data_IF_389115287160
#
_entry.id   IF_389115287160
#
_cell.length_a   1.000
_cell.length_b   1.000
_cell.length_c   1.000
_cell.angle_alpha   90.00
_cell.angle_beta   90.00
_cell.angle_gamma   90.00
#
_symmetry.space_group_name_H-M   'P 1'
#
loop_
_entity.id
_entity.type
_entity.pdbx_description
1 polymer ?
#
# COMPACT_ATOMS: atom_id res chain seq x y z
N UNK A 1 53.71 21.36 46.31
CA UNK A 1 54.27 21.07 45.15
C UNK A 1 53.60 18.74 45.48
N UNK A 2 52.21 19.15 45.24
CA UNK A 2 51.39 18.02 45.49
C UNK A 2 49.64 17.84 44.87
N UNK A 3 49.43 19.03 44.62
CA UNK A 3 48.13 19.04 44.17
C UNK A 3 47.73 19.08 42.38
N UNK A 4 48.51 19.33 41.64
CA UNK A 4 48.53 19.02 40.35
C UNK A 4 49.00 17.63 39.91
N UNK A 5 49.42 16.51 40.56
CA UNK A 5 49.22 15.24 39.88
C UNK A 5 48.20 14.26 39.91
N UNK A 6 47.01 14.45 40.76
CA UNK A 6 46.20 14.09 40.88
C UNK A 6 45.26 14.01 39.89
N UNK A 7 45.32 15.17 39.29
CA UNK A 7 44.07 15.58 38.16
C UNK A 7 44.22 14.83 36.03
N UNK A 8 46.19 14.48 36.75
CA UNK A 8 46.27 13.87 35.61
C UNK A 8 46.42 12.69 35.64
N UNK A 9 45.81 11.81 36.74
CA UNK A 9 45.93 10.32 36.33
C UNK A 9 44.28 9.74 36.33
N UNK A 10 43.57 10.96 36.64
CA UNK A 10 42.16 10.88 36.27
C UNK A 10 41.60 10.86 35.00
N UNK A 11 42.19 11.77 33.92
CA UNK A 11 42.44 11.66 32.61
C UNK A 11 43.03 10.85 31.88
N UNK A 12 44.02 10.08 32.21
CA UNK A 12 44.42 9.17 31.34
C UNK A 12 43.89 7.65 31.68
N UNK A 13 42.86 7.16 32.34
CA UNK A 13 41.92 6.09 32.37
C UNK A 13 40.70 5.97 31.57
N UNK A 14 40.15 7.30 31.20
CA UNK A 14 39.08 7.24 30.51
C UNK A 14 39.36 7.54 28.87
N UNK A 15 40.31 7.11 28.18
CA UNK A 15 40.87 7.02 26.65
C UNK A 15 40.93 5.48 26.50
N UNK A 16 41.12 4.93 27.50
CA UNK A 16 41.28 3.29 27.10
C UNK A 16 40.13 2.25 26.98
N UNK A 17 38.52 3.00 27.45
CA UNK A 17 36.99 2.41 27.09
C UNK A 17 36.65 2.31 26.17
N UNK A 18 37.06 3.29 24.91
CA UNK A 18 36.23 3.09 23.81
C UNK A 18 36.86 2.20 22.71
N UNK A 19 37.49 1.20 23.37
CA UNK A 19 38.03 0.47 22.42
C UNK A 19 38.22 -1.52 22.38
N UNK A 20 35.98 -1.40 22.77
CA UNK A 20 35.57 -2.45 22.28
C UNK A 20 34.99 -2.44 21.13
N UNK A 21 35.54 -2.70 19.67
CA UNK A 21 35.22 -2.75 18.93
C UNK A 21 34.35 -4.11 19.08
N UNK A 22 33.10 -4.04 18.82
CA UNK A 22 33.05 -5.13 18.73
C UNK A 22 33.31 -6.08 17.52
N UNK A 23 34.07 -6.62 17.29
CA UNK A 23 34.19 -7.70 16.22
C UNK A 23 33.63 -7.97 15.79
N UNK A 24 32.79 -8.07 15.12
CA UNK A 24 31.76 -8.73 14.18
C UNK A 24 31.16 -7.93 13.11
N UNK A 25 31.75 -7.42 12.16
CA UNK A 25 31.55 -7.65 10.54
C UNK A 25 32.25 -6.57 9.53
N UNK A 26 33.08 -7.35 9.66
CA UNK A 26 34.29 -7.02 8.10
C UNK A 26 33.28 -7.55 7.13
N UNK A 27 32.76 -7.40 6.48
CA UNK A 27 32.37 -7.71 5.25
C UNK A 27 31.78 -6.35 4.42
N UNK A 28 32.88 -5.91 3.61
CA UNK A 28 33.86 -5.19 2.71
C UNK A 28 32.29 -3.99 2.91
N UNK A 29 32.22 -3.27 4.06
CA UNK A 29 31.12 -1.93 3.67
C UNK A 29 31.43 -0.83 2.54
N UNK A 30 31.57 -1.58 1.47
CA UNK A 30 31.53 -0.42 0.25
C UNK A 30 30.55 -0.20 -0.12
N UNK A 31 29.40 0.32 0.29
CA UNK A 31 28.18 0.78 0.98
C UNK A 31 27.84 2.10 0.95
N UNK A 32 27.33 3.22 0.62
CA UNK A 32 26.37 4.63 1.54
C UNK A 32 25.27 4.61 1.70
N UNK A 33 25.17 4.40 2.92
CA UNK A 33 23.75 3.86 3.56
C UNK A 33 22.84 5.48 3.25
N UNK A 34 21.59 5.39 2.12
CA UNK A 34 20.90 6.16 1.88
C UNK A 34 19.38 6.31 3.34
N UNK A 35 19.27 6.89 3.88
CA UNK A 35 17.99 7.01 5.00
C UNK A 35 16.98 7.51 3.85
N UNK A 36 15.49 6.69 4.00
CA UNK A 36 14.30 6.41 3.61
C UNK A 36 13.43 6.83 4.51
N UNK A 37 12.74 8.27 4.17
CA UNK A 37 11.58 8.45 5.28
C UNK A 37 10.51 7.85 4.45
N UNK A 38 9.50 7.50 5.04
CA UNK A 38 8.31 7.02 4.24
C UNK A 38 7.05 6.77 4.88
N UNK A 39 6.10 7.49 4.05
CA UNK A 39 4.67 8.03 4.23
C UNK A 39 3.70 7.31 3.89
N UNK A 40 2.28 6.99 4.51
CA UNK A 40 1.31 6.68 4.19
C UNK A 40 0.19 7.52 4.08
N UNK A 41 -1.10 7.20 3.20
CA UNK A 41 -2.32 8.57 3.64
C UNK A 41 -3.29 8.41 4.92
N UNK A 42 -3.41 9.13 5.42
CA UNK A 42 -4.23 9.16 6.50
C UNK A 42 -5.36 9.58 6.52
N UNK A 43 -6.62 9.12 7.07
CA UNK A 43 -8.20 9.17 6.77
C UNK A 43 -8.05 11.05 7.64
N UNK A 44 -8.45 11.86 6.86
CA UNK A 44 -9.10 13.48 7.40
C UNK A 44 -9.73 14.00 6.69
N UNK A 45 -10.16 15.23 6.96
CA UNK A 45 -11.35 16.18 6.89
C UNK A 45 -10.43 16.85 5.85
N UNK A 46 -10.63 16.99 3.99
CA UNK A 46 -10.10 18.01 3.47
C UNK A 46 -8.49 18.04 2.45
N UNK A 47 -9.04 17.09 1.59
CA UNK A 47 -7.58 16.60 0.72
C UNK A 47 -7.68 17.02 -0.93
N UNK A 48 -6.71 17.52 -1.45
CA UNK A 48 -6.45 18.24 -2.50
C UNK A 48 -5.36 17.12 -3.60
N UNK A 49 -4.75 16.51 -2.94
CA UNK A 49 -3.90 15.56 -3.22
C UNK A 49 -3.66 14.11 -3.88
N UNK A 50 -4.75 13.45 -2.81
CA UNK A 50 -5.17 12.20 -2.82
C UNK A 50 -5.86 11.75 -4.19
N UNK A 51 -4.98 10.17 -5.01
CA UNK A 51 -6.21 9.45 -5.55
C UNK A 51 -7.66 9.59 -5.04
N UNK A 52 -8.69 9.59 -5.92
CA UNK A 52 -10.16 9.12 -5.67
C UNK A 52 -10.16 7.52 -4.62
N UNK A 53 -10.56 7.64 -3.88
CA UNK A 53 -11.28 6.53 -3.14
C UNK A 53 -10.18 5.66 -2.05
N UNK A 54 -9.13 7.01 -1.49
CA UNK A 54 -7.98 7.18 -0.31
C UNK A 54 -8.95 7.19 0.74
N UNK A 55 -8.79 6.92 2.43
CA UNK A 55 -9.53 7.00 3.34
C UNK A 55 -10.68 7.86 3.32
N UNK A 56 -11.86 8.12 4.15
CA UNK A 56 -12.64 8.99 4.63
C UNK A 56 -12.35 9.07 5.79
N UNK A 57 -12.83 10.38 6.57
CA UNK A 57 -12.76 10.60 7.65
C UNK A 57 -12.54 9.88 9.08
N UNK A 58 -13.87 9.29 8.50
CA UNK A 58 -13.70 8.04 9.84
C UNK A 58 -13.43 6.46 9.52
N UNK A 59 -12.29 5.91 8.43
CA UNK A 59 -12.51 5.49 8.60
C UNK A 59 -10.79 5.00 9.07
N UNK A 60 -10.70 3.70 9.73
CA UNK A 60 -9.64 2.55 10.66
C UNK A 60 -8.81 2.10 9.59
N UNK A 61 -7.38 2.49 9.69
CA UNK A 61 -6.62 1.43 9.18
C UNK A 61 -5.71 0.68 10.14
N UNK A 62 -4.79 0.05 9.77
CA UNK A 62 -3.99 -0.97 10.00
C UNK A 62 -2.66 0.25 10.21
N UNK A 63 -1.75 0.04 10.84
CA UNK A 63 -0.70 0.69 10.62
C UNK A 63 0.77 -0.36 9.71
N UNK A 64 1.03 -0.36 8.88
CA UNK A 64 2.11 -1.26 8.33
C UNK A 64 2.85 -1.48 9.48
N UNK A 65 3.15 -2.89 8.85
CA UNK A 65 4.49 -4.18 10.28
C UNK A 65 5.11 -4.60 9.08
N UNK A 66 5.21 -4.59 7.79
CA UNK A 66 5.89 -5.11 6.90
C UNK A 66 6.15 -4.10 5.50
N UNK A 67 7.50 -4.51 5.22
CA UNK A 67 8.13 -3.52 4.10
C UNK A 67 8.64 -4.58 3.08
N UNK A 68 8.93 -4.02 2.10
CA UNK A 68 9.34 -4.51 1.01
C UNK A 68 10.12 -3.48 0.06
N UNK A 69 11.07 -3.28 -0.03
CA UNK A 69 11.81 -2.48 -0.80
C UNK A 69 12.97 -2.36 -1.47
N UNK A 70 12.69 -1.77 -2.74
CA UNK A 70 13.30 -1.94 -3.90
C UNK A 70 14.76 -1.27 -4.60
N UNK A 71 15.58 -0.89 -4.95
CA UNK A 71 16.24 0.12 -5.39
C UNK A 71 16.92 -0.17 -6.83
N UNK A 72 16.09 0.54 -7.85
CA UNK A 72 16.52 0.39 -9.13
C UNK A 72 17.76 1.57 -9.69
N UNK A 73 18.67 0.91 -10.37
CA UNK A 73 19.65 1.63 -11.18
C UNK A 73 19.83 0.98 -12.53
N UNK A 74 19.50 2.50 -13.36
CA UNK A 74 19.27 1.89 -15.06
C UNK A 74 18.77 0.91 -15.78
N UNK A 75 17.40 0.67 -14.34
CA UNK A 75 16.42 -0.58 -15.14
C UNK A 75 17.20 -1.79 -14.23
N UNK A 76 17.92 -1.69 -13.66
CA UNK A 76 18.12 -3.58 -13.06
C UNK A 76 17.97 -2.85 -11.57
N UNK A 77 17.17 -4.60 -10.93
CA UNK A 77 17.43 -3.52 -9.32
C UNK A 77 18.59 -4.24 -8.83
N UNK A 78 19.28 -3.37 -8.09
CA UNK A 78 20.41 -3.70 -7.14
C UNK A 78 20.38 -3.98 -6.01
N UNK A 79 19.35 -3.89 -5.05
CA UNK A 79 19.11 -3.62 -4.10
C UNK A 79 17.64 -3.78 -3.16
N UNK A 80 17.49 -4.64 -2.57
CA UNK A 80 16.39 -5.13 -1.88
C UNK A 80 16.09 -5.44 -0.10
N UNK A 81 15.56 -4.27 0.06
CA UNK A 81 15.41 -4.05 1.92
C UNK A 81 14.04 -4.99 1.98
N UNK A 82 13.85 -5.78 3.00
CA UNK A 82 12.67 -6.58 3.42
C UNK A 82 12.89 -7.19 4.95
N UNK A 83 11.54 -6.12 5.43
CA UNK A 83 11.49 -5.87 6.77
C UNK A 83 9.99 -6.50 7.41
N UNK A 84 9.87 -7.78 7.79
CA UNK A 84 8.63 -8.78 8.33
C UNK A 84 8.14 -7.66 9.89
N UNK A 85 9.20 -7.01 10.40
CA UNK A 85 8.33 -6.61 11.67
C UNK A 85 9.02 -5.22 12.10
N UNK A 86 8.61 -3.91 11.43
CA UNK A 86 8.54 -2.12 11.64
C UNK A 86 7.54 -2.18 12.33
N UNK A 87 8.57 -1.68 13.65
CA UNK A 87 7.06 -1.37 14.81
C UNK A 87 6.08 0.02 14.81
N UNK A 88 4.67 -0.38 14.83
CA UNK A 88 3.78 0.44 14.87
C UNK A 88 3.88 1.77 15.62
N UNK A 89 3.97 1.60 16.57
CA UNK A 89 4.55 2.72 17.77
C UNK A 89 5.14 3.88 16.74
N UNK A 90 5.72 3.66 15.66
CA UNK A 90 6.98 4.55 15.47
C UNK A 90 6.00 5.21 14.18
N UNK A 91 5.10 5.01 13.57
CA UNK A 91 4.22 5.92 12.72
C UNK A 91 3.49 6.88 13.36
N UNK A 92 4.31 8.50 13.32
CA UNK A 92 3.82 9.39 13.52
C UNK A 92 2.63 10.22 12.59
N UNK A 93 1.51 10.72 13.29
CA UNK A 93 0.57 11.25 12.33
C UNK A 93 0.80 12.64 12.04
N UNK A 94 1.02 12.97 10.86
CA UNK A 94 1.42 14.88 10.67
C UNK A 94 0.68 15.13 9.65
N UNK A 95 1.05 16.73 9.34
CA UNK A 95 0.11 17.37 8.25
C UNK A 95 0.88 17.76 7.40
N UNK A 96 0.85 17.55 6.18
CA UNK A 96 1.27 17.42 4.58
C UNK A 96 0.45 18.34 3.78
N UNK A 97 0.57 19.55 4.19
CA UNK A 97 -0.32 20.67 2.95
C UNK A 97 -1.14 20.48 4.13
N UNK A 98 -2.57 20.26 3.21
CA UNK A 98 -4.06 20.27 3.55
C UNK A 98 -4.18 18.96 4.41
N UNK A 99 -3.18 17.57 3.65
CA UNK A 99 -3.13 16.50 3.94
C UNK A 99 -2.96 15.46 5.07
N UNK A 100 -3.33 15.13 5.75
CA UNK A 100 -2.93 14.14 6.96
C UNK A 100 -2.15 13.27 6.54
N UNK A 101 -0.99 12.66 7.05
CA UNK A 101 -0.09 11.14 6.96
C UNK A 101 0.33 10.61 7.75
N UNK A 102 0.67 9.83 7.78
CA UNK A 102 0.99 8.78 8.66
C UNK A 102 2.51 8.77 8.21
N UNK A 103 3.99 8.88 9.05
CA UNK A 103 5.36 9.29 8.57
C UNK A 103 5.80 8.13 9.11
N UNK A 104 6.61 6.92 8.95
CA UNK A 104 7.53 6.12 9.87
C UNK A 104 8.53 7.17 10.32
N UNK A 105 8.95 7.25 11.62
CA UNK A 105 9.74 7.71 12.22
C UNK A 105 10.84 6.95 12.55
N UNK A 106 10.84 5.36 12.30
CA UNK A 106 12.16 4.36 12.63
C UNK A 106 13.13 4.55 11.38
N UNK A 107 14.18 4.01 11.60
CA UNK A 107 15.40 4.20 10.32
C UNK A 107 15.22 3.06 9.59
N UNK A 108 14.70 3.44 8.33
CA UNK A 108 15.22 2.76 7.24
C UNK A 108 16.11 3.26 6.11
N UNK A 109 17.24 2.27 5.83
CA UNK A 109 18.37 2.45 5.31
C UNK A 109 18.51 1.83 4.00
N UNK A 110 18.28 2.07 2.88
CA UNK A 110 18.59 2.12 1.50
C UNK A 110 20.35 1.71 1.33
N UNK A 111 20.98 0.47 1.22
CA UNK A 111 22.04 0.37 0.96
C UNK A 111 22.63 0.68 -0.50
N UNK A 112 23.42 1.57 -1.13
CA UNK A 112 23.63 2.14 -2.25
C UNK A 112 25.18 1.86 -2.60
N UNK A 113 25.25 1.37 -3.86
CA UNK A 113 26.77 0.77 -4.50
C UNK A 113 28.05 1.87 -4.09
N UNK A 114 29.23 1.44 -3.84
CA UNK A 114 29.88 2.98 -3.83
C UNK A 114 30.45 3.97 -5.20
N UNK A 115 30.31 2.98 -6.49
CA UNK A 115 30.62 3.17 -7.61
C UNK A 115 28.94 4.26 -7.96
N UNK A 116 29.08 5.35 -8.34
CA UNK A 116 28.04 5.97 -8.69
C UNK A 116 27.77 6.99 -10.01
N UNK A 117 27.29 6.89 -10.64
CA UNK A 117 27.61 7.96 -12.35
C UNK A 117 26.60 8.90 -12.16
N UNK A 118 27.23 10.27 -12.20
CA UNK A 118 26.36 11.05 -12.46
C UNK A 118 24.98 10.96 -13.65
N UNK A 119 24.86 10.21 -14.17
CA UNK A 119 24.29 10.03 -15.02
C UNK A 119 23.14 9.07 -14.67
N UNK A 120 23.75 8.47 -14.14
CA UNK A 120 22.90 6.85 -13.62
C UNK A 120 21.75 7.67 -12.84
N UNK A 121 20.35 6.75 -13.02
CA UNK A 121 18.84 6.76 -12.60
C UNK A 121 18.90 5.84 -11.61
N UNK A 122 18.63 6.43 -10.65
CA UNK A 122 18.16 5.60 -9.34
C UNK A 122 16.79 5.46 -9.01
N UNK A 123 15.98 5.00 -8.39
CA UNK A 123 14.39 4.79 -8.35
C UNK A 123 14.24 4.02 -7.13
N UNK A 124 13.19 4.19 -6.34
CA UNK A 124 12.72 3.57 -5.25
C UNK A 124 11.76 3.00 -5.52
N UNK A 125 11.08 1.88 -4.93
CA UNK A 125 10.03 0.71 -5.21
C UNK A 125 9.87 0.55 -4.00
N UNK A 126 8.35 0.40 -3.15
CA UNK A 126 8.11 0.05 -1.79
C UNK A 126 6.81 -0.41 -1.86
N UNK A 127 6.64 -1.61 -0.71
CA UNK A 127 5.40 -2.13 -0.70
C UNK A 127 5.10 -2.28 0.78
N UNK A 128 4.13 -2.15 1.42
CA UNK A 128 3.71 -2.07 2.61
C UNK A 128 2.30 -2.96 2.73
N UNK A 129 2.27 -3.70 3.91
CA UNK A 129 1.33 -4.36 3.80
C UNK A 129 0.96 -4.46 5.77
N UNK A 130 0.40 -4.20 6.62
CA UNK A 130 -0.42 -4.06 7.37
C UNK A 130 -0.27 -5.74 8.24
N UNK A 131 -0.90 -6.74 7.17
CA UNK A 131 -1.26 -8.23 7.50
C UNK A 131 -0.24 -8.89 6.41
N UNK A 132 0.16 -10.45 7.09
CA UNK A 132 0.21 -10.96 5.98
C UNK A 132 0.06 -11.17 4.73
N UNK A 133 1.09 -10.87 3.87
CA UNK A 133 0.84 -11.12 2.25
C UNK A 133 1.74 -11.59 1.62
N UNK A 134 1.78 -12.35 0.48
CA UNK A 134 2.91 -13.01 -0.28
C UNK A 134 3.11 -12.78 -1.69
N UNK A 135 3.95 -11.59 -1.39
CA UNK A 135 4.49 -10.87 -2.70
C UNK A 135 5.73 -12.13 -3.70
N UNK A 136 5.48 -11.99 -4.84
CA UNK A 136 6.48 -12.88 -5.53
C UNK A 136 7.66 -12.79 -5.10
N UNK A 137 8.72 -13.95 -5.25
CA UNK A 137 10.06 -13.05 -5.42
C UNK A 137 10.73 -12.54 -6.79
N UNK A 138 11.53 -11.37 -6.05
CA UNK A 138 11.84 -10.19 -7.05
C UNK A 138 13.55 -10.30 -6.60
N UNK A 139 14.29 -10.76 -7.37
CA UNK A 139 16.12 -11.39 -7.13
C UNK A 139 16.49 -9.94 -7.13
N UNK A 140 17.96 -9.64 -6.71
CA UNK A 140 18.61 -8.60 -7.63
C UNK A 140 19.30 -9.17 -8.87
N UNK A 141 19.68 -7.99 -9.64
CA UNK A 141 20.11 -8.14 -11.00
C UNK A 141 18.61 -8.25 -12.15
N UNK A 142 17.37 -8.32 -11.26
CA UNK A 142 16.38 -8.07 -12.04
C UNK A 142 16.17 -7.14 -12.97
N UNK A 143 14.98 -6.94 -13.57
CA UNK A 143 14.74 -5.81 -14.89
C UNK A 143 13.85 -5.03 -13.86
N UNK A 144 13.29 -3.71 -13.99
CA UNK A 144 12.83 -2.54 -13.86
C UNK A 144 11.27 -3.66 -14.69
N UNK A 145 11.08 -3.75 -15.24
CA UNK A 145 9.99 -4.60 -15.84
C UNK A 145 9.72 -5.86 -14.84
N UNK A 146 10.36 -6.74 -14.74
CA UNK A 146 10.30 -7.64 -13.89
C UNK A 146 9.55 -7.37 -12.86
N UNK A 147 9.95 -6.06 -11.47
CA UNK A 147 10.00 -5.58 -10.65
C UNK A 147 8.40 -4.62 -10.91
N UNK A 148 8.16 -4.64 -11.96
CA UNK A 148 6.36 -3.49 -12.02
C UNK A 148 5.97 -4.62 -12.24
N UNK A 149 6.30 -5.83 -12.83
CA UNK A 149 5.41 -7.12 -12.78
C UNK A 149 5.31 -8.02 -11.51
N UNK A 150 5.76 -7.96 -10.92
CA UNK A 150 5.68 -8.58 -9.08
C UNK A 150 4.51 -8.34 -8.46
N UNK A 151 3.93 -9.70 -8.21
CA UNK A 151 2.79 -9.72 -7.85
C UNK A 151 2.15 -10.21 -6.14
N UNK A 152 1.32 -10.08 -5.26
CA UNK A 152 1.09 -10.67 -4.36
C UNK A 152 -0.23 -11.30 -4.09
N UNK A 153 -0.26 -12.09 -3.18
CA UNK A 153 -1.53 -12.93 -2.93
C UNK A 153 -1.88 -12.43 -1.70
N UNK A 154 -3.35 -12.39 -1.50
CA UNK A 154 -4.21 -12.14 -0.56
C UNK A 154 -4.44 -13.29 0.61
N UNK A 155 -4.72 -13.31 1.45
CA UNK A 155 -4.56 -14.80 2.47
C UNK A 155 -6.03 -15.30 2.17
N UNK A 156 -6.12 -16.87 2.89
CA UNK A 156 -7.75 -17.43 3.07
C UNK A 156 -8.17 -16.48 3.69
N UNK A 157 -8.02 -15.64 4.80
CA UNK A 157 -9.52 -15.04 5.68
C UNK A 157 -9.01 -13.81 5.47
N UNK A 158 -10.39 -12.77 5.61
CA UNK A 158 -10.05 -11.33 5.89
C UNK A 158 -9.76 -10.57 4.73
N UNK A 159 -10.06 -11.57 3.29
CA UNK A 159 -9.09 -10.48 2.29
C UNK A 159 -9.70 -9.19 1.71
N UNK A 160 -11.16 -8.79 1.79
CA UNK A 160 -10.99 -7.16 1.30
C UNK A 160 -10.63 -6.41 3.11
N UNK A 161 -10.64 -7.20 3.79
CA UNK A 161 -9.71 -6.19 5.13
C UNK A 161 -8.00 -6.36 5.33
N UNK A 162 -7.48 -7.11 4.51
CA UNK A 162 -5.42 -7.02 3.92
C UNK A 162 -5.95 -6.22 3.05
N UNK A 163 -6.89 -6.16 2.02
CA UNK A 163 -6.37 -5.49 0.97
C UNK A 163 -6.71 -4.27 1.03
N UNK A 164 -7.36 -3.50 2.16
CA UNK A 164 -7.52 -2.43 2.46
C UNK A 164 -5.95 -1.84 3.08
N UNK A 165 -5.41 -2.59 3.39
CA UNK A 165 -4.08 -2.39 4.36
C UNK A 165 -2.81 -2.44 3.75
N UNK A 166 -2.92 -2.72 2.23
CA UNK A 166 -1.92 -2.86 1.47
C UNK A 166 -1.11 -1.39 1.06
N UNK A 167 -0.09 -0.89 0.72
CA UNK A 167 0.39 0.31 -0.03
C UNK A 167 1.26 0.02 -0.71
N UNK A 168 1.78 1.03 -2.00
CA UNK A 168 2.70 0.69 -2.38
C UNK A 168 2.98 1.83 -3.42
N UNK A 169 4.26 1.98 -3.90
CA UNK A 169 4.44 3.26 -4.64
C UNK A 169 3.71 3.31 -6.27
N UNK A 170 3.26 4.00 -6.70
CA UNK A 170 2.24 4.55 -8.03
C UNK A 170 4.11 4.20 -8.79
N UNK A 171 3.78 3.14 -10.31
CA UNK A 171 4.40 3.31 -11.31
C UNK A 171 4.39 4.73 -12.07
N UNK A 172 3.95 5.32 -12.16
CA UNK A 172 3.25 6.61 -13.16
C UNK A 172 2.85 7.70 -12.65
N UNK A 173 3.37 7.79 -11.09
CA UNK A 173 3.58 9.10 -10.98
C UNK A 173 4.60 10.12 -10.87
N UNK A 174 4.76 11.38 -11.19
CA UNK A 174 5.96 12.37 -11.64
C UNK A 174 5.83 13.22 -10.90
N UNK A 175 7.19 13.82 -10.54
CA UNK A 175 6.97 15.23 -9.81
C UNK A 175 7.03 16.24 -11.50
N UNK A 176 7.03 17.61 -10.46
CA UNK A 176 7.21 18.90 -11.56
C UNK A 176 8.36 18.52 -12.22
N UNK A 177 9.49 18.12 -11.95
CA UNK A 177 10.52 18.08 -12.69
C UNK A 177 10.06 16.96 -14.28
N UNK A 178 9.14 16.46 -14.15
CA UNK A 178 8.70 15.00 -14.75
C UNK A 178 9.41 13.92 -15.31
N UNK A 179 10.33 13.88 -13.47
CA UNK A 179 10.90 12.64 -13.42
C UNK A 179 10.09 11.79 -12.16
N UNK A 180 9.73 10.65 -12.26
CA UNK A 180 9.23 9.78 -11.70
C UNK A 180 9.45 10.24 -9.97
N UNK A 181 8.75 9.92 -9.18
CA UNK A 181 8.36 10.59 -7.98
C UNK A 181 9.45 9.77 -6.89
N UNK A 182 9.93 8.38 -7.20
CA UNK A 182 10.46 7.90 -6.22
C UNK A 182 12.22 7.97 -7.02
N UNK A 183 12.49 8.88 -7.70
CA UNK A 183 13.92 9.25 -8.23
C UNK A 183 14.46 9.08 -7.12
N UNK A 184 15.61 9.09 -6.70
CA UNK A 184 16.64 9.32 -5.79
C UNK A 184 17.57 10.51 -6.25
N UNK A 185 17.52 11.76 -6.02
CA UNK A 185 18.70 12.77 -5.66
C UNK A 185 19.57 12.55 -5.22
N UNK A 186 20.65 13.48 -5.86
CA UNK A 186 22.47 13.46 -5.65
C UNK A 186 22.29 12.27 -5.57
N UNK A 187 22.45 11.47 -6.46
CA UNK A 187 22.22 10.00 -5.95
C UNK A 187 23.93 9.63 -6.52
N UNK A 188 24.50 10.13 -7.33
CA UNK A 188 25.85 10.46 -7.19
C UNK A 188 26.90 11.64 -6.02
N UNK A 189 25.86 11.59 -5.55
CA UNK A 189 26.67 12.79 -4.23
C UNK A 189 27.04 11.90 -3.06
N UNK A 190 27.67 12.91 -2.17
CA UNK A 190 27.73 12.35 -0.60
C UNK A 190 25.93 12.16 -0.11
N UNK A 191 24.81 12.79 -0.09
CA UNK A 191 24.04 12.69 0.47
C UNK A 191 22.53 12.26 -0.45
N UNK A 192 22.53 11.38 -0.89
CA UNK A 192 21.39 10.45 -1.65
C UNK A 192 19.98 11.18 -1.02
N UNK A 193 18.67 11.10 -1.41
CA UNK A 193 17.75 11.10 -0.97
C UNK A 193 16.43 11.08 -1.62
N UNK A 194 15.28 10.31 -1.23
CA UNK A 194 14.28 10.52 -2.06
C UNK A 194 13.23 11.72 -1.15
N UNK A 195 12.44 12.34 -1.68
CA UNK A 195 11.38 13.64 -1.80
C UNK A 195 10.16 13.18 -1.43
N UNK A 196 9.59 13.48 -0.20
CA UNK A 196 8.24 13.10 -0.06
C UNK A 196 7.83 11.95 -0.91
N UNK A 197 8.35 10.74 0.35
CA UNK A 197 7.86 9.31 -0.54
C UNK A 197 6.43 8.63 0.06
N UNK A 198 5.53 9.34 -0.53
CA UNK A 198 4.51 9.00 -0.51
C UNK A 198 3.87 7.01 -0.88
N UNK A 199 3.48 6.10 -0.10
CA UNK A 199 2.60 4.74 -0.37
C UNK A 199 1.36 4.97 -0.80
N UNK A 200 0.88 4.52 -1.67
CA UNK A 200 -0.66 4.80 -1.79
C UNK A 200 -1.58 3.49 -1.55
N UNK A 201 -2.94 3.49 -1.20
CA UNK A 201 -3.54 1.94 -1.23
C UNK A 201 -3.39 1.80 -2.93
N UNK A 202 -3.02 0.32 -2.84
CA UNK A 202 -3.15 -0.59 -3.96
C UNK A 202 -4.73 -1.28 -4.51
N UNK A 203 -6.03 -1.37 -3.29
CA UNK A 203 -7.27 -1.95 -3.11
C UNK A 203 -7.94 -0.62 -3.82
N UNK A 204 -8.86 -0.75 -4.78
CA UNK A 204 -9.90 0.02 -4.76
C UNK A 204 -11.18 0.05 -3.36
N UNK A 205 -11.78 1.18 -3.29
CA UNK A 205 -13.25 1.04 -2.44
C UNK A 205 -14.24 0.80 -3.40
N UNK A 206 -15.04 -0.11 -3.13
CA UNK A 206 -16.20 -0.43 -3.98
C UNK A 206 -17.21 0.01 -3.38
N UNK A 207 -17.98 1.06 -3.11
CA UNK A 207 -18.98 2.07 -2.49
C UNK A 207 -20.06 1.48 -3.53
N UNK A 208 -21.39 0.32 -2.69
CA UNK A 208 -22.39 -0.43 -2.62
C UNK A 208 -23.56 0.27 -2.15
N UNK A 209 -24.41 1.08 -2.89
CA UNK A 209 -25.54 1.92 -2.36
C UNK A 209 -26.82 1.00 -2.96
N UNK A 210 -27.71 0.46 -2.15
CA UNK A 210 -29.03 0.00 -2.55
C UNK A 210 -29.73 0.76 -2.05
N UNK A 211 -31.08 0.50 -3.29
CA UNK A 211 -32.55 1.20 -3.09
C UNK A 211 -33.55 -0.20 -3.57
N UNK A 212 -34.38 -0.43 -2.59
CA UNK A 212 -35.74 -1.28 -2.97
C UNK A 212 -36.73 -0.50 -3.06
N UNK A 213 -37.98 -0.42 -4.15
CA UNK A 213 -38.56 0.31 -4.66
C UNK A 213 -39.74 0.14 -3.79
N UNK A 214 -40.16 0.84 -3.52
CA UNK A 214 -41.78 1.08 -2.42
C UNK A 214 -42.23 -0.15 -2.79
N UNK A 215 -43.01 -0.41 -4.08
CA UNK A 215 -44.02 -1.42 -4.31
C UNK A 215 -43.09 -2.99 -3.97
N UNK A 216 -41.99 -2.72 -3.68
CA UNK A 216 -41.53 -4.44 -3.80
C UNK A 216 -40.99 -4.54 -2.14
N UNK A 217 -40.97 -4.07 -0.85
CA UNK A 217 -40.19 -3.72 0.04
C UNK A 217 -41.45 -4.22 1.16
N UNK A 218 -42.37 -4.81 0.68
CA UNK A 218 -43.00 -6.00 2.04
C UNK A 218 -42.70 -7.54 1.13
N UNK A 219 -42.09 -7.44 -0.21
CA UNK A 219 -41.75 -9.03 -0.62
C UNK A 219 -40.23 -8.69 -0.40
N UNK A 220 -39.44 -7.87 -0.40
CA UNK A 220 -37.81 -7.99 -0.61
C UNK A 220 -37.16 -7.05 0.84
N UNK A 221 -37.02 -8.20 1.73
CA UNK A 221 -36.27 -7.78 2.92
C UNK A 221 -34.70 -8.33 2.95
N UNK A 222 -34.08 -6.96 2.26
CA UNK A 222 -31.94 -7.59 2.36
C UNK A 222 -31.60 -8.09 3.47
N UNK A 223 -30.75 -9.10 3.66
CA UNK A 223 -30.33 -9.67 4.79
C UNK A 223 -28.83 -9.75 4.56
N UNK A 224 -28.35 -10.21 3.44
CA UNK A 224 -26.53 -10.33 3.30
C UNK A 224 -26.81 -9.54 1.21
N UNK A 225 -25.30 -9.06 1.76
CA UNK A 225 -24.51 -9.07 0.04
C UNK A 225 -23.07 -9.49 -0.02
N UNK A 226 -23.37 -10.04 -1.35
CA UNK A 226 -21.90 -10.80 -1.64
C UNK A 226 -21.39 -10.46 -3.05
N UNK A 227 -20.27 -9.47 -2.41
CA UNK A 227 -19.24 -9.18 -3.90
C UNK A 227 -18.42 -10.31 -4.06
N UNK A 228 -18.74 -11.01 -5.23
CA UNK A 228 -18.29 -12.14 -5.99
C UNK A 228 -17.00 -12.06 -7.06
N UNK A 229 -16.63 -13.25 -7.19
CA UNK A 229 -15.33 -13.02 -8.69
C UNK A 229 -14.25 -11.91 -8.16
N UNK A 230 -14.06 -11.61 -6.82
CA UNK A 230 -12.66 -10.85 -6.37
C UNK A 230 -11.56 -11.10 -6.37
N UNK A 231 -10.36 -10.57 -6.92
CA UNK A 231 -9.22 -10.90 -7.44
C UNK A 231 -8.36 -11.07 -6.38
N UNK A 232 -7.95 -12.59 -5.80
CA UNK A 232 -7.41 -12.75 -4.80
C UNK A 232 -5.35 -13.01 -4.74
N UNK A 233 -5.52 -13.34 -6.25
CA UNK A 233 -3.98 -14.27 -6.61
C UNK A 233 -3.68 -13.07 -7.69
N UNK A 234 -2.46 -13.36 -7.83
CA UNK A 234 -1.46 -12.26 -9.11
C UNK A 234 -1.65 -10.85 -9.09
N UNK A 235 -2.33 -10.54 -8.16
CA UNK A 235 -2.48 -8.83 -7.57
C UNK A 235 -0.91 -8.34 -8.30
N UNK A 236 -1.19 -7.35 -8.93
CA UNK A 236 0.15 -6.32 -9.42
C UNK A 236 0.05 -5.20 -8.08
N UNK A 237 1.44 -5.24 -7.69
CA UNK A 237 2.04 -4.70 -6.19
C UNK A 237 2.08 -2.87 -6.75
N UNK A 238 3.13 -2.67 -7.98
CA UNK A 238 3.91 -1.22 -8.43
C UNK A 238 2.75 -0.61 -9.68
N UNK A 239 1.62 -1.89 -10.18
CA UNK A 239 0.71 -1.55 -11.25
C UNK A 239 -0.54 -2.13 -11.18
N UNK A 240 -0.97 -1.28 -10.23
CA UNK A 240 -2.61 -1.91 -9.64
C UNK A 240 -3.24 -1.61 -10.63
N UNK A 241 -3.60 -0.50 -11.62
CA UNK A 241 -4.49 0.26 -12.97
C UNK A 241 -4.18 -1.30 -14.57
N UNK A 242 -3.08 -2.20 -13.77
CA UNK A 242 -3.04 -2.98 -15.17
C UNK A 242 -3.40 -4.54 -14.60
N UNK A 243 -3.79 -4.70 -13.31
CA UNK A 243 -4.26 -6.06 -13.06
C UNK A 243 -5.67 -6.49 -14.12
N UNK A 244 -5.53 -7.97 -14.26
CA UNK A 244 -6.21 -8.95 -15.37
C UNK A 244 -6.82 -9.31 -14.27
N UNK A 245 -8.28 -10.02 -14.87
CA UNK A 245 -9.30 -10.35 -14.51
C UNK A 245 -8.47 -11.89 -13.65
N UNK A 246 -9.23 -12.06 -12.51
CA UNK A 246 -8.89 -13.83 -12.21
C UNK A 246 -8.89 -14.85 -13.47
N UNK A 247 -8.04 -15.69 -13.24
CA UNK A 247 -7.92 -16.45 -14.30
C UNK A 247 -8.72 -17.90 -14.14
N UNK A 248 -8.11 -18.21 -12.91
CA UNK A 248 -9.32 -19.24 -11.97
C UNK A 248 -10.48 -19.11 -10.95
N UNK A 249 -10.83 -20.04 -10.61
CA UNK A 249 -11.47 -20.03 -9.33
C UNK A 249 -11.10 -19.93 -8.19
N UNK A 250 -9.72 -20.67 -7.95
CA UNK A 250 -8.69 -20.17 -6.96
C UNK A 250 -8.26 -18.60 -6.99
N UNK A 251 -7.84 -17.86 -8.03
CA UNK A 251 -7.82 -16.46 -8.15
C UNK A 251 -8.72 -15.96 -7.47
N UNK A 252 -9.86 -16.67 -7.03
CA UNK A 252 -11.09 -15.59 -6.69
C UNK A 252 -11.06 -15.77 -5.46
N UNK A 253 -12.11 -14.18 -4.60
CA UNK A 253 -12.60 -14.59 -3.41
C UNK A 253 -14.28 -14.07 -3.47
N UNK A 254 -15.08 -14.66 -2.58
CA UNK A 254 -16.16 -13.42 -2.19
C UNK A 254 -16.14 -12.78 -0.85
N UNK A 255 -16.58 -11.30 -0.64
CA UNK A 255 -16.85 -10.06 0.17
C UNK A 255 -18.75 -10.70 0.59
N UNK A 256 -18.79 -10.76 1.76
CA UNK A 256 -20.03 -10.96 2.43
C UNK A 256 -20.59 -9.36 3.46
N UNK A 257 -21.66 -8.73 3.26
CA UNK A 257 -21.94 -7.87 3.78
C UNK A 257 -23.12 -8.28 5.06
N UNK A 258 -23.84 -8.90 5.77
CA UNK A 258 -24.93 -9.07 6.59
C UNK A 258 -25.79 -7.55 6.78
N UNK A 259 -26.79 -7.23 6.12
CA UNK A 259 -27.32 -6.34 6.24
C UNK A 259 -28.38 -5.67 8.06
N UNK A 260 -28.10 -5.09 8.43
CA UNK A 260 -28.85 -4.76 9.61
C UNK A 260 -29.96 -4.52 9.49
N UNK A 261 -30.63 -4.45 10.48
CA UNK A 261 -32.28 -4.18 10.85
C UNK A 261 -32.73 -2.68 10.47
N UNK A 262 -33.12 -2.06 9.71
CA UNK A 262 -33.58 -0.50 9.31
C UNK A 262 -32.44 -0.56 7.64
N UNK A 263 -31.75 -1.24 7.19
CA UNK A 263 -31.53 -1.00 5.93
C UNK A 263 -31.93 -2.12 5.22
N UNK A 264 -32.58 -3.06 4.93
CA UNK A 264 -32.79 -3.82 4.33
C UNK A 264 -33.34 -3.13 3.14
N UNK A 265 -33.71 -2.37 3.34
CA UNK A 265 -34.54 -1.70 1.76
C UNK A 265 -33.70 -0.39 1.19
N UNK A 266 -33.01 0.36 2.33
CA UNK A 266 -31.90 1.13 1.64
C UNK A 266 -30.72 1.39 2.39
N UNK A 267 -29.82 1.29 1.75
CA UNK A 267 -28.38 1.44 2.84
C UNK A 267 -27.44 1.51 1.78
N UNK A 268 -26.12 1.74 2.46
CA UNK A 268 -24.73 1.47 1.48
C UNK A 268 -23.36 0.53 2.52
N UNK A 269 -23.06 0.14 1.47
CA UNK A 269 -21.60 -0.53 2.24
C UNK A 269 -20.63 -0.44 1.49
N UNK A 270 -19.83 -0.28 1.80
CA UNK A 270 -18.23 -0.30 0.95
C UNK A 270 -17.28 -1.34 1.28
N UNK A 271 -16.79 -2.24 0.02
CA UNK A 271 -15.87 -3.10 0.33
C UNK A 271 -14.56 -1.98 -0.44
N UNK A 272 -13.44 -3.21 0.33
CA UNK A 272 -12.24 -2.93 -0.72
C UNK A 272 -11.90 -3.74 -1.61
N UNK A 273 -11.42 -3.85 -2.49
CA UNK A 273 -11.10 -5.14 -3.47
C UNK A 273 -9.91 -4.90 -4.26
N UNK A 274 -9.52 -5.49 -5.08
CA UNK A 274 -8.34 -5.51 -5.87
C UNK A 274 -9.20 -5.51 -7.36
N UNK A 275 -8.71 -4.07 -7.58
CA UNK A 275 -9.77 -4.47 -9.32
C UNK A 275 -9.25 -4.87 -10.42
N UNK A 276 -9.56 -5.50 -11.61
CA UNK A 276 -9.06 -5.34 -12.65
C UNK A 276 -9.81 -5.49 -14.10
N UNK A 277 -8.75 -5.03 -15.22
CA UNK A 277 -9.84 -4.11 -16.60
C UNK A 277 -9.67 -2.96 -16.29
N UNK A 278 -10.76 -2.30 -17.67
CA UNK A 278 -10.96 -0.75 -17.37
C UNK A 278 -12.07 -0.56 -16.79
N UNK A 279 -13.46 -1.69 -16.87
CA UNK A 279 -14.45 -2.08 -15.78
C UNK A 279 -14.02 -3.12 -15.50
N UNK A 280 -14.71 -2.95 -14.30
CA UNK A 280 -15.14 -3.70 -12.49
C UNK A 280 -16.03 -4.78 -12.75
N UNK A 281 -16.26 -5.97 -13.15
CA UNK A 281 -17.42 -6.44 -13.21
C UNK A 281 -17.72 -7.05 -11.50
N UNK A 282 -18.31 -5.94 -10.87
CA UNK A 282 -19.21 -6.38 -9.65
C UNK A 282 -19.99 -7.12 -9.53
N UNK A 283 -19.84 -8.43 -9.82
CA UNK A 283 -20.95 -9.33 -9.61
C UNK A 283 -21.25 -9.90 -8.08
N UNK A 284 -22.62 -9.38 -7.95
CA UNK A 284 -23.01 -9.60 -6.16
C UNK A 284 -24.28 -10.45 -6.55
N UNK A 285 -24.38 -11.00 -5.45
CA UNK A 285 -25.96 -11.85 -4.78
C UNK A 285 -26.04 -11.33 -3.89
N UNK A 286 -27.59 -10.90 -4.16
CA UNK A 286 -28.73 -10.60 -3.40
C UNK A 286 -29.08 -11.29 -2.09
N UNK A 287 -29.57 -11.53 -0.60
CA UNK A 287 -29.87 -12.27 -0.28
C UNK A 287 -31.55 -11.69 0.78
N UNK A 288 -32.67 -12.49 0.75
CA UNK A 288 -33.64 -11.98 1.73
C UNK A 288 -34.38 -12.53 2.73
N UNK A 289 -33.15 -13.82 2.72
CA UNK A 289 -32.87 -14.56 3.75
C UNK A 289 -33.96 -16.33 3.25
N UNK A 290 -34.56 -16.12 2.29
CA UNK A 290 -35.22 -16.97 1.84
C UNK A 290 -34.69 -17.83 0.19
N UNK A 291 -34.20 -16.90 -0.22
CA UNK A 291 -33.99 -16.63 -2.06
C UNK A 291 -32.90 -16.17 -2.27
N UNK A 292 -31.93 -15.79 -3.60
CA UNK A 292 -31.30 -15.31 -3.95
C UNK A 292 -31.03 -14.69 -5.31
N UNK A 293 -30.82 -13.46 -5.81
CA UNK A 293 -30.27 -13.51 -6.90
C UNK A 293 -28.84 -12.89 -7.39
N UNK A 294 -28.27 -13.76 -7.97
CA UNK A 294 -27.42 -12.69 -8.77
C UNK A 294 -27.56 -11.78 -9.75
N UNK A 295 -26.34 -10.81 -9.86
CA UNK A 295 -26.30 -9.26 -10.41
C UNK A 295 -25.21 -9.14 -10.68
N UNK A 296 -24.62 -8.17 -11.88
CA UNK A 296 -23.26 -8.09 -11.94
C UNK A 296 -24.01 -6.47 -12.47
N UNK A 297 -23.37 -5.43 -11.71
CA UNK A 297 -22.47 -3.86 -12.41
C UNK A 297 -21.11 -3.63 -12.83
N UNK A 298 -21.12 -3.22 -14.23
CA UNK A 298 -19.82 -2.75 -14.49
C UNK A 298 -19.83 -0.91 -13.55
N UNK A 299 -18.53 -1.36 -13.08
CA UNK A 299 -18.08 -0.03 -12.44
C UNK A 299 -16.53 0.21 -13.29
N UNK A 300 -17.05 1.63 -13.84
CA UNK A 300 -15.82 2.20 -14.32
C UNK A 300 -14.50 3.34 -13.71
N UNK A 301 -13.45 2.43 -13.42
CA UNK A 301 -12.61 2.35 -12.69
C UNK A 301 -10.99 3.45 -12.99
N UNK A 302 -10.68 3.10 -14.41
CA UNK A 302 -9.72 3.15 -14.75
C UNK A 302 -9.86 4.89 -16.13
N UNK A 303 -9.21 6.07 -14.93
CA UNK A 303 -9.38 7.02 -15.88
C UNK A 303 -7.86 7.58 -16.31
N UNK A 304 -7.43 8.08 -17.71
CA UNK A 304 -6.35 8.70 -17.74
C UNK A 304 -5.64 9.72 -17.38
N UNK A 305 -4.33 9.01 -16.68
CA UNK A 305 -3.78 10.25 -15.77
C UNK A 305 -3.89 9.90 -14.41
N UNK A 306 -4.77 8.64 -13.76
CA UNK A 306 -5.03 8.55 -12.69
C UNK A 306 -3.60 7.52 -12.12
N UNK A 307 -2.96 7.92 -10.81
CA UNK A 307 -2.08 7.92 -9.99
C UNK A 307 -2.51 6.22 -9.17
N UNK A 308 -3.52 5.72 -9.11
CA UNK A 308 -3.78 4.80 -8.77
C UNK A 308 -5.31 4.45 -8.87
N UNK A 309 -5.85 3.35 -8.10
CA UNK A 309 -7.41 2.57 -8.64
C UNK A 309 -8.19 3.45 -7.68
N UNK A 310 -8.59 4.17 -8.17
CA UNK A 310 -9.74 4.81 -7.73
C UNK A 310 -10.85 4.50 -7.09
N UNK A 311 -11.94 5.26 -6.33
CA UNK A 311 -13.49 5.14 -5.81
C UNK A 311 -14.07 4.69 -6.36
N UNK A 312 -14.72 3.52 -6.54
CA UNK A 312 -15.78 2.73 -7.30
C UNK A 312 -17.58 2.62 -6.60
N UNK A 313 -17.78 3.29 -7.26
CA UNK A 313 -19.14 3.30 -6.93
C UNK A 313 -20.60 2.57 -7.89
N UNK A 314 -20.74 1.91 -7.24
CA UNK A 314 -21.70 0.39 -7.00
C UNK A 314 -23.30 0.74 -7.21
N UNK A 315 -24.28 2.01 -7.61
CA UNK A 315 -25.47 1.91 -7.73
C UNK A 315 -26.59 0.83 -7.67
N UNK A 316 -27.10 0.27 -7.16
CA UNK A 316 -28.15 -0.94 -7.26
C UNK A 316 -29.48 -0.52 -7.19
N UNK A 317 -30.34 -0.47 -7.75
CA UNK A 317 -31.81 -0.38 -7.92
C UNK A 317 -32.63 -1.86 -8.10
N UNK A 318 -33.23 -2.35 -7.03
CA UNK A 318 -34.18 -3.23 -6.92
C UNK A 318 -35.59 -2.75 -7.59
N UNK A 319 -35.67 -3.27 -8.58
CA UNK A 319 -37.30 -2.93 -9.30
C UNK A 319 -37.64 -4.23 -8.84
N UNK A 320 -37.78 -5.41 -8.77
CA UNK A 320 -38.46 -6.91 -9.03
C UNK A 320 -38.65 -7.75 -7.70
N UNK A 321 -38.76 -8.84 -7.29
CA UNK A 321 -38.68 -9.53 -6.49
C UNK A 321 -37.33 -10.34 -6.27
N UNK A 322 -36.33 -11.05 -5.68
CA UNK A 322 -36.11 -11.93 -5.12
C UNK A 322 -36.63 -13.33 -4.83
N UNK A 323 -36.92 -14.12 -5.82
CA UNK A 323 -37.51 -15.55 -5.66
C UNK A 323 -36.78 -16.07 -6.74
#
# INVERSE_FOLDING_TARGET
MMKAIRYMILMLMGITMLSACSSEDEREDNRVRMPIHISIPAADVGMNTRAPGDPGTYEKFKLPTRLWMYLVVNNTVEEILTESSIDESMWTKERLGSDSVYTYAGELTMALPQTRGATDVAEIYALLAADDISPSVTSGNSTKEQLLAMTFSLPASNQGEVARNIYSTPYNLNRTDSKYYGTVNDYAGASPYVENFILYHVAAKLDVIWNVEAANQANVKLSRLDVKNLKKTGCLAFQPLENIAPATDDDKYTESYTIDSGQQWYGRHSFYVIPYGDTFPAAMTLHNGSATKDITINVEYKSAGSIFTPWMIAPLVIKNNIE
#
